data_IF_538983755791
#
_entry.id   IF_538983755791
#
_cell.length_a   1.000
_cell.length_b   1.000
_cell.length_c   1.000
_cell.angle_alpha   90.00
_cell.angle_beta   90.00
_cell.angle_gamma   90.00
#
_symmetry.space_group_name_H-M   'P 1'
#
loop_
_entity.id
_entity.type
_entity.pdbx_description
1 polymer ?
#
# COMPACT_ATOMS: atom_id res chain seq x y z
N UNK A 1 -51.78 20.72 46.06
CA UNK A 1 -49.93 20.15 45.02
C UNK A 1 -48.75 20.91 45.92
N UNK A 2 -48.88 21.47 46.86
CA UNK A 2 -47.65 21.63 47.45
C UNK A 2 -47.51 20.62 49.06
N UNK A 3 -48.03 19.47 49.07
CA UNK A 3 -47.79 18.67 50.25
C UNK A 3 -45.78 18.26 50.16
N UNK A 4 -45.11 18.91 51.46
CA UNK A 4 -43.75 18.45 51.30
C UNK A 4 -43.56 16.64 51.47
N UNK A 5 -42.63 16.12 50.88
CA UNK A 5 -42.77 14.39 51.06
C UNK A 5 -41.08 14.64 51.38
N UNK A 6 -41.21 13.50 52.82
CA UNK A 6 -39.85 13.63 53.03
C UNK A 6 -39.02 12.08 52.30
N UNK A 7 -37.83 12.45 51.77
CA UNK A 7 -37.18 11.67 51.39
C UNK A 7 -35.96 11.33 51.96
N UNK A 8 -35.20 10.30 52.17
CA UNK A 8 -33.81 9.91 52.85
C UNK A 8 -32.87 10.47 52.00
N UNK A 9 -31.59 11.26 52.41
CA UNK A 9 -30.55 11.73 51.74
C UNK A 9 -30.01 10.77 50.55
N UNK A 10 -29.59 9.64 51.18
CA UNK A 10 -29.53 8.49 49.85
C UNK A 10 -29.93 8.13 49.12
N UNK A 11 -31.63 8.60 48.88
CA UNK A 11 -32.55 8.32 47.87
C UNK A 11 -32.61 9.32 47.07
N UNK A 12 -32.01 10.66 47.60
CA UNK A 12 -32.52 11.86 46.95
C UNK A 12 -31.25 11.93 45.94
N UNK A 13 -29.87 11.53 46.48
CA UNK A 13 -28.74 11.59 45.91
C UNK A 13 -28.95 10.66 44.42
N UNK A 14 -29.36 9.40 45.10
CA UNK A 14 -29.72 8.14 44.00
C UNK A 14 -30.40 8.87 43.28
N UNK A 15 -31.70 9.21 42.98
CA UNK A 15 -32.57 10.09 42.23
C UNK A 15 -31.50 11.02 41.37
N UNK A 16 -30.95 11.48 41.78
CA UNK A 16 -30.05 13.29 41.46
C UNK A 16 -29.14 12.58 40.37
N UNK A 17 -28.68 11.08 40.78
CA UNK A 17 -27.56 10.79 39.75
C UNK A 17 -28.19 10.07 38.30
N UNK A 18 -29.07 9.18 38.85
CA UNK A 18 -29.77 8.89 37.29
C UNK A 18 -30.32 9.89 36.41
N UNK A 19 -31.00 10.98 37.28
CA UNK A 19 -31.90 11.93 36.76
C UNK A 19 -30.39 13.01 35.72
N UNK A 20 -29.15 13.01 36.35
CA UNK A 20 -28.09 13.83 35.74
C UNK A 20 -27.14 13.04 35.08
N UNK A 21 -27.44 11.23 34.70
CA UNK A 21 -26.71 10.80 33.71
C UNK A 21 -28.09 10.67 32.84
N UNK A 22 -29.40 10.68 33.34
CA UNK A 22 -30.58 10.84 32.07
C UNK A 22 -29.88 11.85 30.84
N UNK A 23 -30.22 13.04 32.00
CA UNK A 23 -30.11 14.85 30.96
C UNK A 23 -28.96 14.48 30.13
N UNK A 24 -27.46 13.80 30.96
CA UNK A 24 -26.03 13.93 30.02
C UNK A 24 -26.52 13.29 28.91
N UNK A 25 -26.55 12.05 28.50
CA UNK A 25 -27.02 11.05 27.61
C UNK A 25 -28.41 11.39 26.72
N UNK A 26 -29.16 12.09 26.98
CA UNK A 26 -30.30 12.20 26.58
C UNK A 26 -30.59 13.71 25.78
N UNK A 27 -29.70 14.66 26.53
CA UNK A 27 -30.08 16.36 26.51
C UNK A 27 -28.36 16.54 25.57
N UNK A 28 -27.07 16.39 26.17
CA UNK A 28 -26.11 16.57 26.59
C UNK A 28 -25.54 16.04 24.87
N UNK A 29 -25.22 14.95 25.15
CA UNK A 29 -24.49 13.83 24.72
C UNK A 29 -24.98 14.41 23.18
N UNK A 30 -26.29 13.60 22.87
CA UNK A 30 -26.47 14.33 21.39
C UNK A 30 -26.51 15.61 20.86
N UNK A 31 -26.51 16.79 21.38
CA UNK A 31 -26.41 18.14 20.89
C UNK A 31 -24.54 18.06 20.66
N UNK A 32 -24.12 17.48 21.67
CA UNK A 32 -22.46 17.03 21.44
C UNK A 32 -22.62 16.04 20.08
N UNK A 33 -22.75 14.98 19.61
CA UNK A 33 -22.61 14.66 18.75
C UNK A 33 -22.64 15.31 17.18
N UNK A 34 -24.42 16.02 17.35
CA UNK A 34 -24.34 16.86 16.27
C UNK A 34 -23.34 18.00 15.49
N UNK A 35 -23.00 18.42 17.33
CA UNK A 35 -21.75 19.48 16.35
C UNK A 35 -20.55 18.59 16.33
N UNK A 36 -20.12 17.87 16.61
CA UNK A 36 -18.91 17.47 16.14
C UNK A 36 -19.19 16.93 14.72
N UNK A 37 -20.34 16.11 14.46
CA UNK A 37 -20.73 15.40 13.41
C UNK A 37 -20.92 16.54 11.78
N UNK A 38 -21.70 17.70 12.41
CA UNK A 38 -21.45 19.06 11.89
C UNK A 38 -20.07 19.50 11.50
N UNK A 39 -19.30 19.13 12.25
CA UNK A 39 -18.03 20.07 11.82
C UNK A 39 -17.01 19.07 11.19
N UNK A 40 -17.12 17.58 11.51
CA UNK A 40 -16.80 16.54 10.64
C UNK A 40 -17.28 16.88 8.84
N UNK A 41 -18.81 16.65 8.55
CA UNK A 41 -19.17 17.13 7.47
C UNK A 41 -18.82 18.28 7.01
N UNK A 42 -18.69 19.60 7.70
CA UNK A 42 -17.86 20.65 7.01
C UNK A 42 -16.10 20.35 6.65
N UNK A 43 -15.75 19.55 7.47
CA UNK A 43 -14.01 19.00 6.95
C UNK A 43 -13.99 18.62 6.01
N UNK A 44 -15.25 16.94 5.43
CA UNK A 44 -15.00 16.02 4.55
C UNK A 44 -15.50 17.15 3.46
N UNK A 45 -16.16 17.83 3.34
CA UNK A 45 -16.47 18.97 2.33
C UNK A 45 -15.39 19.96 1.72
N UNK A 46 -14.71 20.22 3.13
CA UNK A 46 -13.59 21.53 2.41
C UNK A 46 -12.71 20.66 1.65
N UNK A 47 -12.57 19.20 2.29
CA UNK A 47 -11.59 17.87 1.92
C UNK A 47 -11.78 17.39 0.46
N UNK A 48 -12.82 17.27 0.14
CA UNK A 48 -13.39 16.73 -1.25
C UNK A 48 -13.00 18.10 -2.08
N UNK A 49 -13.15 19.23 -2.23
CA UNK A 49 -13.01 20.41 -3.02
C UNK A 49 -11.60 20.26 -3.44
N UNK A 50 -10.38 20.02 -2.46
CA UNK A 50 -8.93 19.54 -2.87
C UNK A 50 -8.45 18.36 -3.58
N UNK A 51 -9.89 17.23 -3.28
CA UNK A 51 -9.36 15.81 -4.17
C UNK A 51 -9.61 16.23 -5.71
N UNK A 52 -8.78 15.26 -6.12
CA UNK A 52 -8.70 15.17 -7.96
C UNK A 52 -10.00 14.62 -8.05
N UNK A 53 -10.72 13.21 -7.18
CA UNK A 53 -11.86 12.84 -7.16
C UNK A 53 -12.20 13.00 -5.66
N UNK A 54 -13.63 13.22 -5.47
CA UNK A 54 -14.08 13.19 -4.02
C UNK A 54 -14.21 11.95 -3.34
N UNK A 55 -14.09 12.08 -1.83
CA UNK A 55 -14.48 11.05 -1.14
C UNK A 55 -16.11 10.25 -1.57
N UNK A 56 -15.84 9.18 -2.04
CA UNK A 56 -16.93 8.49 -2.37
C UNK A 56 -17.55 7.98 -1.10
N UNK A 57 -19.33 8.30 -0.95
CA UNK A 57 -20.01 8.00 -0.12
C UNK A 57 -20.01 6.58 0.48
N UNK A 58 -19.67 5.95 0.00
CA UNK A 58 -19.89 4.65 0.54
C UNK A 58 -18.51 3.89 1.52
N UNK A 59 -17.50 4.99 1.43
CA UNK A 59 -16.33 5.12 2.56
C UNK A 59 -16.93 5.53 3.58
N UNK A 60 -17.67 6.81 3.34
CA UNK A 60 -18.66 7.43 4.54
C UNK A 60 -19.56 6.98 5.81
N UNK A 61 -20.29 5.85 4.85
CA UNK A 61 -21.02 4.67 5.34
C UNK A 61 -20.77 4.33 6.72
N UNK A 62 -21.45 3.87 7.75
CA UNK A 62 -21.11 3.70 9.06
C UNK A 62 -20.47 2.19 9.06
N UNK A 63 -19.40 1.55 9.44
CA UNK A 63 -19.04 0.04 9.13
C UNK A 63 -20.05 -0.90 9.89
N UNK A 64 -20.70 -0.68 10.62
CA UNK A 64 -22.27 -1.43 11.05
C UNK A 64 -22.96 -1.44 9.85
N UNK A 65 -23.88 -0.34 9.19
CA UNK A 65 -24.04 -0.37 7.71
C UNK A 65 -24.02 -1.28 6.73
N UNK A 66 -22.47 -0.75 6.69
CA UNK A 66 -22.00 -1.88 5.72
C UNK A 66 -21.87 -3.34 5.90
N UNK A 67 -21.28 -3.54 7.08
CA UNK A 67 -21.44 -5.29 7.77
C UNK A 67 -22.60 -5.50 7.36
N UNK A 68 -23.90 -5.00 7.65
CA UNK A 68 -25.13 -5.69 7.70
C UNK A 68 -25.58 -5.62 5.69
N UNK A 69 -25.45 -4.53 5.05
CA UNK A 69 -25.53 -4.51 3.78
C UNK A 69 -24.81 -5.68 3.42
N UNK A 70 -23.38 -6.38 3.53
CA UNK A 70 -22.69 -7.48 3.59
C UNK A 70 -23.52 -8.43 3.79
N UNK A 71 -23.81 -8.73 4.84
CA UNK A 71 -24.36 -10.21 5.20
C UNK A 71 -25.68 -10.64 4.70
N UNK A 72 -26.42 -9.53 4.37
CA UNK A 72 -27.85 -9.57 3.93
C UNK A 72 -27.96 -9.58 2.30
N UNK A 73 -27.00 -9.44 1.82
CA UNK A 73 -27.00 -9.48 0.13
C UNK A 73 -26.82 -10.56 -0.38
N UNK A 74 -27.35 -10.85 -1.70
CA UNK A 74 -28.10 -12.51 -1.72
C UNK A 74 -27.11 -13.34 -2.50
N UNK A 75 -26.09 -12.83 -2.38
CA UNK A 75 -24.80 -13.74 -3.01
C UNK A 75 -24.31 -14.25 -1.95
N UNK A 76 -24.03 -13.56 -0.19
CA UNK A 76 -23.74 -14.16 0.54
C UNK A 76 -24.67 -14.60 1.13
N UNK A 77 -25.67 -14.78 1.39
CA UNK A 77 -26.78 -15.47 2.10
C UNK A 77 -26.87 -16.64 1.15
N UNK A 78 -26.78 -17.10 -0.04
CA UNK A 78 -26.41 -17.89 -0.81
C UNK A 78 -25.20 -18.86 -0.62
N UNK A 79 -24.30 -18.00 -0.13
CA UNK A 79 -22.91 -18.58 0.09
C UNK A 79 -23.41 -18.97 1.76
N UNK A 80 -23.67 -18.13 2.26
CA UNK A 80 -24.29 -19.01 3.78
C UNK A 80 -24.82 -20.09 3.72
N UNK A 81 -25.89 -20.36 3.23
CA UNK A 81 -26.57 -21.29 2.87
C UNK A 81 -25.88 -22.91 2.47
N UNK A 82 -25.28 -22.57 1.28
CA UNK A 82 -24.37 -23.72 0.87
C UNK A 82 -23.50 -24.56 1.78
N UNK A 83 -22.64 -23.33 2.62
CA UNK A 83 -21.77 -23.35 3.48
C UNK A 83 -22.43 -24.18 4.68
N UNK A 84 -23.72 -23.89 5.21
CA UNK A 84 -24.40 -24.77 6.08
C UNK A 84 -24.82 -26.06 6.02
N UNK A 85 -24.95 -26.39 4.75
CA UNK A 85 -25.52 -28.05 3.70
C UNK A 85 -24.30 -28.55 3.84
N UNK A 86 -23.31 -28.10 3.14
CA UNK A 86 -21.90 -29.20 2.98
C UNK A 86 -20.80 -29.06 4.16
N UNK A 87 -21.01 -28.05 5.30
CA UNK A 87 -20.34 -28.43 6.31
C UNK A 87 -21.39 -28.93 7.68
N UNK A 88 -22.51 -29.28 7.11
CA UNK A 88 -24.02 -29.94 7.78
C UNK A 88 -23.80 -29.43 9.19
N UNK A 89 -23.74 -27.39 9.36
CA UNK A 89 -24.37 -27.06 10.76
C UNK A 89 -25.22 -26.34 10.14
N UNK A 90 -26.04 -25.94 11.19
CA UNK A 90 -27.35 -24.37 11.48
C UNK A 90 -27.13 -23.51 10.75
N UNK A 91 -27.42 -23.10 10.45
CA UNK A 91 -27.25 -21.81 9.11
C UNK A 91 -27.37 -20.85 10.20
N UNK A 92 -27.65 -20.57 11.33
CA UNK A 92 -26.86 -19.03 12.01
C UNK A 92 -26.15 -19.26 12.37
N UNK A 93 -25.24 -20.33 12.98
CA UNK A 93 -24.13 -20.67 12.51
C UNK A 93 -23.26 -20.18 11.45
N UNK A 94 -22.96 -20.47 10.47
CA UNK A 94 -22.78 -20.11 8.92
C UNK A 94 -22.70 -18.36 9.06
N UNK A 95 -24.17 -18.31 9.61
CA UNK A 95 -24.30 -16.46 9.17
C UNK A 95 -23.63 -15.85 10.66
N UNK A 96 -23.49 -16.27 11.57
CA UNK A 96 -22.34 -15.76 12.65
C UNK A 96 -21.10 -15.49 11.83
N UNK A 97 -20.59 -16.79 11.75
CA UNK A 97 -19.23 -16.74 10.71
C UNK A 97 -18.78 -15.74 9.78
N UNK A 98 -19.85 -15.84 8.87
CA UNK A 98 -20.42 -14.52 7.80
C UNK A 98 -19.94 -12.79 8.34
N UNK A 99 -20.73 -13.62 9.00
CA UNK A 99 -21.01 -11.72 10.28
C UNK A 99 -19.55 -11.78 10.80
N UNK A 100 -18.54 -12.43 11.50
CA UNK A 100 -17.41 -12.48 12.02
C UNK A 100 -16.38 -12.47 10.33
N UNK A 101 -16.21 -13.13 9.25
CA UNK A 101 -15.79 -12.60 8.17
C UNK A 101 -16.01 -11.25 7.59
N UNK A 102 -16.93 -10.68 7.39
CA UNK A 102 -17.54 -9.40 7.33
C UNK A 102 -17.02 -8.12 8.32
N UNK A 103 -16.55 -8.39 9.48
CA UNK A 103 -16.06 -7.67 10.51
C UNK A 103 -14.66 -7.75 10.27
N UNK A 104 -14.07 -8.18 9.88
CA UNK A 104 -12.65 -8.71 9.90
C UNK A 104 -12.39 -7.66 8.22
N UNK A 105 -13.56 -7.80 7.36
CA UNK A 105 -13.14 -7.41 5.88
C UNK A 105 -13.17 -5.79 5.69
N UNK A 106 -14.55 -5.59 6.59
CA UNK A 106 -15.39 -4.42 6.14
C UNK A 106 -14.07 -3.35 6.89
N UNK A 107 -13.79 -2.41 6.27
CA UNK A 107 -12.90 -1.18 6.99
C UNK A 107 -13.80 -0.21 8.09
N UNK A 108 -13.24 0.30 9.38
CA UNK A 108 -13.60 1.40 9.68
C UNK A 108 -13.19 2.84 9.46
N UNK A 109 -13.50 3.18 8.00
CA UNK A 109 -12.63 4.23 7.39
C UNK A 109 -13.10 5.64 8.07
N UNK A 110 -12.16 6.12 8.79
CA UNK A 110 -11.98 7.74 9.08
C UNK A 110 -11.32 8.81 8.29
N UNK A 111 -12.09 9.38 7.71
CA UNK A 111 -11.69 10.63 6.62
C UNK A 111 -10.96 11.52 7.58
N UNK A 112 -10.84 11.90 8.55
CA UNK A 112 -10.32 12.65 9.76
C UNK A 112 -8.45 11.86 9.97
N UNK A 113 -8.69 10.65 10.34
CA UNK A 113 -7.62 10.45 10.26
C UNK A 113 -6.82 9.46 9.27
N UNK A 114 -7.61 9.50 8.33
CA UNK A 114 -6.61 9.40 6.97
C UNK A 114 -6.33 11.12 6.44
N UNK A 115 -7.35 11.30 6.61
CA UNK A 115 -6.71 13.09 5.49
C UNK A 115 -5.71 14.02 6.45
N UNK A 116 -6.18 13.82 7.76
CA UNK A 116 -6.05 14.62 8.98
C UNK A 116 -4.37 14.20 9.46
N UNK A 117 -4.06 12.99 9.74
CA UNK A 117 -3.18 12.63 10.50
C UNK A 117 -2.61 11.74 9.63
N UNK A 118 -2.46 10.70 9.22
CA UNK A 118 -2.39 9.52 8.14
C UNK A 118 -1.37 10.00 6.86
N UNK A 119 -1.80 11.04 6.20
CA UNK A 119 -1.43 11.59 5.11
C UNK A 119 0.00 12.39 5.47
N UNK A 120 -0.22 13.28 6.65
CA UNK A 120 1.10 13.83 6.91
C UNK A 120 2.24 12.87 8.16
N UNK A 121 1.84 12.13 8.39
CA UNK A 121 2.44 11.37 9.16
C UNK A 121 3.41 10.63 7.77
N UNK A 122 2.62 10.24 6.81
CA UNK A 122 2.92 9.11 5.86
C UNK A 122 4.24 10.22 4.97
N UNK A 123 4.30 11.76 4.58
CA UNK A 123 4.46 12.09 3.55
C UNK A 123 5.95 12.36 5.05
N UNK A 124 5.92 12.71 6.19
CA UNK A 124 6.83 13.32 7.01
C UNK A 124 8.01 11.99 6.79
N UNK A 125 7.07 10.86 7.34
CA UNK A 125 8.24 9.43 7.55
C UNK A 125 8.80 9.18 6.12
N UNK A 126 8.17 9.62 4.60
CA UNK A 126 8.69 9.12 3.80
C UNK A 126 9.53 9.90 3.11
N UNK A 127 9.72 11.51 3.70
CA UNK A 127 11.00 12.08 3.26
C UNK A 127 11.70 12.66 4.57
N UNK A 128 11.99 12.03 6.01
CA UNK A 128 12.81 11.36 6.46
C UNK A 128 13.96 10.90 6.37
N UNK A 129 12.84 9.71 5.31
CA UNK A 129 14.15 8.65 5.41
C UNK A 129 14.23 8.62 4.13
N UNK A 130 13.77 9.03 2.86
CA UNK A 130 14.20 9.02 1.36
C UNK A 130 14.25 10.16 0.64
N UNK A 131 14.84 10.34 -0.23
CA UNK A 131 14.78 11.25 -1.02
C UNK A 131 13.46 10.70 -2.24
N UNK A 132 12.28 11.08 -2.18
CA UNK A 132 10.99 10.51 -2.78
C UNK A 132 10.57 11.58 -3.77
N UNK A 133 10.81 10.58 -5.20
CA UNK A 133 10.80 11.02 -6.71
C UNK A 133 9.42 10.49 -6.59
N UNK A 134 8.81 11.38 -8.02
CA UNK A 134 7.45 11.08 -8.72
C UNK A 134 7.64 10.92 -10.35
N UNK A 135 6.56 10.37 -10.67
CA UNK A 135 7.12 10.28 -12.15
C UNK A 135 6.27 11.42 -12.93
N UNK A 136 6.90 11.92 -13.74
CA UNK A 136 6.44 13.42 -14.33
C UNK A 136 5.15 13.46 -15.20
N UNK A 137 4.15 12.16 -15.63
CA UNK A 137 2.95 11.83 -16.31
C UNK A 137 2.00 11.41 -14.88
N UNK A 138 2.47 11.42 -13.79
CA UNK A 138 1.85 10.43 -12.62
C UNK A 138 0.90 11.41 -12.32
N UNK A 139 0.03 12.82 -12.52
CA UNK A 139 -0.56 13.40 -11.96
C UNK A 139 -1.50 14.09 -13.60
N UNK A 140 -0.74 13.28 -14.93
CA UNK A 140 -1.82 13.75 -15.84
C UNK A 140 -2.54 12.12 -16.03
N UNK A 141 -1.72 11.26 -15.56
CA UNK A 141 -2.86 10.47 -16.00
C UNK A 141 -3.55 9.86 -15.17
N UNK A 142 -3.55 10.25 -14.31
CA UNK A 142 -4.86 10.62 -13.07
C UNK A 142 -6.11 11.64 -13.80
N UNK A 143 -5.57 12.34 -14.19
CA UNK A 143 -6.17 13.84 -14.51
C UNK A 143 -7.42 13.20 -15.89
N UNK A 144 -6.81 12.09 -16.92
CA UNK A 144 -7.17 11.71 -17.92
C UNK A 144 -8.37 10.69 -17.45
N UNK A 145 -8.18 10.42 -16.60
CA UNK A 145 -9.50 8.96 -16.20
C UNK A 145 -10.62 9.66 -15.69
N UNK A 146 -12.21 9.10 -16.86
CA UNK A 146 -13.16 9.96 -16.49
C UNK A 146 -13.39 10.20 -15.04
N UNK A 147 -14.35 10.82 -14.29
CA UNK A 147 -14.37 11.14 -12.83
C UNK A 147 -15.59 10.50 -11.99
N UNK A 148 -16.31 9.68 -13.22
CA UNK A 148 -17.15 8.29 -13.01
C UNK A 148 -16.49 7.22 -12.97
N UNK A 149 -15.39 6.73 -13.55
CA UNK A 149 -14.61 5.69 -13.26
C UNK A 149 -14.28 5.21 -12.16
N UNK A 150 -14.26 4.06 -11.67
CA UNK A 150 -13.71 3.63 -10.89
C UNK A 150 -12.04 2.90 -11.06
N UNK A 151 -11.09 3.76 -10.44
CA UNK A 151 -9.39 3.40 -10.38
C UNK A 151 -9.12 2.46 -9.68
N UNK A 152 -8.39 1.67 -9.87
CA UNK A 152 -7.66 0.66 -9.38
C UNK A 152 -6.06 0.89 -9.69
N UNK A 153 -5.08 0.79 -8.25
CA UNK A 153 -4.10 0.75 -8.90
C UNK A 153 -3.77 -0.15 -8.47
N UNK A 154 -2.34 -0.72 -9.68
CA UNK A 154 -1.89 -2.04 -9.46
C UNK A 154 -0.47 -1.83 -9.09
N UNK A 155 0.17 -2.10 -7.79
CA UNK A 155 1.57 -1.87 -8.28
C UNK A 155 2.49 -3.10 -7.84
N UNK A 156 3.47 -3.61 -7.86
CA UNK A 156 4.71 -4.07 -7.46
C UNK A 156 4.61 -3.95 -5.54
N UNK A 157 5.79 -4.85 -5.22
CA UNK A 157 5.68 -5.07 -3.64
C UNK A 157 6.86 -5.40 -3.26
N UNK A 158 8.28 -4.07 -2.94
CA UNK A 158 9.18 -4.74 -2.31
C UNK A 158 9.94 -3.95 -1.24
N UNK A 159 8.76 -3.69 -0.34
CA UNK A 159 8.57 -2.98 0.98
C UNK A 159 7.56 -2.68 1.84
N UNK A 160 7.42 -2.65 3.12
CA UNK A 160 6.57 -2.38 3.62
C UNK A 160 6.37 -0.47 3.60
N UNK A 161 7.44 -0.05 3.13
CA UNK A 161 7.01 1.62 2.86
C UNK A 161 6.04 1.70 1.81
N UNK A 162 6.15 0.66 1.05
CA UNK A 162 5.59 0.85 -0.16
C UNK A 162 3.75 1.67 0.20
N UNK A 163 2.92 0.80 1.41
CA UNK A 163 1.75 1.62 1.76
C UNK A 163 2.25 3.14 2.87
N UNK A 164 3.21 3.44 3.11
CA UNK A 164 3.40 4.62 2.99
C UNK A 164 3.75 5.68 2.36
N UNK A 165 4.89 5.35 1.02
CA UNK A 165 4.72 6.29 -0.64
C UNK A 165 3.55 6.32 -0.71
N UNK A 166 2.66 5.24 -0.92
CA UNK A 166 1.51 4.80 -1.83
C UNK A 166 0.20 5.82 -0.90
N UNK A 167 0.47 5.75 0.26
CA UNK A 167 -0.77 7.15 1.25
C UNK A 167 -0.27 8.46 0.92
N UNK A 168 1.08 8.97 0.62
CA UNK A 168 1.58 10.03 0.44
C UNK A 168 1.17 10.21 -0.76
N UNK A 169 1.74 9.41 -1.76
CA UNK A 169 1.72 9.80 -3.51
C UNK A 169 -0.15 10.49 -4.13
N UNK A 170 -0.67 9.25 -3.71
CA UNK A 170 -1.90 8.82 -4.42
C UNK A 170 -2.90 9.82 -3.71
N UNK A 171 -2.65 9.66 -2.62
CA UNK A 171 -4.00 10.51 -1.35
C UNK A 171 -4.23 11.84 -1.99
N UNK A 172 -3.33 12.62 -2.50
CA UNK A 172 -3.35 13.84 -3.39
C UNK A 172 -4.53 13.58 -4.51
N UNK A 173 -5.00 12.15 -5.63
CA UNK A 173 -5.67 12.06 -6.01
C UNK A 173 -7.20 11.64 -5.40
N UNK A 174 -6.93 10.92 -4.54
CA UNK A 174 -8.38 10.22 -3.91
C UNK A 174 -7.72 9.68 -2.73
N UNK A 175 -9.21 9.32 -1.74
CA UNK A 175 -8.63 8.90 -0.67
C UNK A 175 -8.84 7.09 -1.35
N UNK A 176 -8.04 6.47 -0.47
CA UNK A 176 -7.38 4.91 -1.38
C UNK A 176 -8.08 4.56 -0.34
N UNK A 177 -8.32 2.70 -0.83
CA UNK A 177 -8.80 1.64 0.08
C UNK A 177 -7.77 0.48 -0.23
N UNK A 178 -6.96 0.02 0.58
CA UNK A 178 -5.58 -0.98 0.15
C UNK A 178 -6.21 -2.53 0.76
N UNK A 179 -6.17 -3.33 -0.13
CA UNK A 179 -5.71 -4.30 0.18
C UNK A 179 -4.70 -4.79 1.20
N UNK A 180 -4.45 -5.37 2.08
CA UNK A 180 -3.36 -5.45 3.20
C UNK A 180 -3.59 -7.10 3.59
N UNK A 181 -1.85 -7.29 3.57
CA UNK A 181 -1.65 -8.99 4.22
C UNK A 181 -1.86 -9.09 5.59
N UNK A 182 -1.47 -10.48 6.34
CA UNK A 182 -2.04 -10.87 7.31
C UNK A 182 -1.14 -9.94 8.26
N UNK A 183 0.18 -9.33 8.45
CA UNK A 183 0.91 -9.48 8.99
C UNK A 183 1.30 -7.97 9.86
N UNK A 184 -0.26 -7.45 9.16
CA UNK A 184 -0.50 -5.96 9.88
C UNK A 184 -1.47 -6.61 10.73
N UNK A 185 -2.27 -7.25 11.29
CA UNK A 185 -3.01 -7.57 12.24
C UNK A 185 -2.48 -6.89 13.32
N UNK A 186 -1.30 -6.84 13.80
CA UNK A 186 -0.81 -6.62 15.29
C UNK A 186 -1.37 -5.09 15.72
N UNK A 187 -1.65 -5.18 17.05
CA UNK A 187 -2.35 -4.45 17.78
C UNK A 187 -0.91 -3.24 18.45
N UNK A 188 -1.32 -1.86 17.63
CA UNK A 188 -2.26 -1.43 17.63
C UNK A 188 -2.45 -0.58 15.89
N UNK A 189 -1.51 -1.08 15.27
CA UNK A 189 -1.03 -1.40 13.90
C UNK A 189 -2.60 -1.13 12.93
N UNK A 190 -3.10 -1.99 13.47
CA UNK A 190 -3.90 -3.01 12.49
C UNK A 190 -5.26 -1.46 12.72
N UNK A 191 -5.68 -1.24 13.91
CA UNK A 191 -6.69 -0.29 13.89
C UNK A 191 -6.57 1.34 13.10
N UNK A 192 -4.93 1.37 13.22
CA UNK A 192 -4.47 2.35 12.28
C UNK A 192 -4.74 2.47 10.84
N UNK A 193 -4.31 0.79 10.68
CA UNK A 193 -4.65 0.56 8.97
C UNK A 193 -5.93 0.57 8.74
N UNK A 194 -7.25 -0.37 9.33
CA UNK A 194 -8.29 -0.16 9.61
C UNK A 194 -8.91 1.06 8.74
N UNK A 195 -8.64 2.39 9.73
CA UNK A 195 -8.90 3.51 10.13
C UNK A 195 -8.24 4.78 8.95
N UNK A 196 -7.17 4.15 7.98
CA UNK A 196 -7.27 4.41 6.46
C UNK A 196 -7.62 3.66 5.24
N UNK A 197 -8.85 2.83 5.89
CA UNK A 197 -9.46 2.19 4.50
C UNK A 197 -9.12 0.84 4.12
N UNK A 198 -8.37 0.65 4.86
CA UNK A 198 -7.99 -1.00 4.54
C UNK A 198 -8.18 -2.42 4.84
N UNK A 199 -8.85 -2.76 3.51
CA UNK A 199 -9.79 -4.48 4.32
C UNK A 199 -8.13 -5.44 4.64
N UNK A 200 -8.53 -6.33 5.64
CA UNK A 200 -7.04 -7.13 5.19
C UNK A 200 -7.62 -8.80 4.56
N UNK A 201 -6.41 -8.87 3.69
CA UNK A 201 -7.12 -9.82 2.64
C UNK A 201 -6.20 -11.01 3.05
N UNK A 202 -6.95 -12.63 3.87
CA UNK A 202 -6.28 -13.83 4.30
C UNK A 202 -5.86 -14.82 3.50
N UNK A 203 -4.60 -14.83 3.81
CA UNK A 203 -4.22 -16.44 3.60
C UNK A 203 -4.74 -17.81 3.96
N UNK A 204 -4.97 -17.56 4.96
CA UNK A 204 -5.08 -18.46 6.04
C UNK A 204 -6.99 -19.03 6.22
N UNK A 205 -7.32 -17.76 6.24
CA UNK A 205 -8.97 -18.17 6.15
C UNK A 205 -9.69 -18.91 4.56
N UNK A 206 -9.17 -20.05 4.56
CA UNK A 206 -9.31 -20.98 3.84
C UNK A 206 -10.71 -21.29 2.65
N UNK A 207 -11.41 -20.95 3.86
CA UNK A 207 -13.02 -20.93 3.43
C UNK A 207 -13.37 -20.32 2.61
N UNK A 208 -14.62 -21.18 1.35
CA UNK A 208 -15.20 -21.05 0.67
C UNK A 208 -16.50 -19.65 1.08
N UNK A 209 -16.71 -19.71 1.76
CA UNK A 209 -17.45 -18.71 2.66
C UNK A 209 -17.36 -17.75 2.69
N UNK A 210 -15.75 -17.40 3.10
CA UNK A 210 -14.74 -16.41 3.49
C UNK A 210 -14.37 -15.56 1.80
N UNK A 211 -14.24 -16.38 0.73
CA UNK A 211 -13.60 -16.02 -0.07
C UNK A 211 -14.59 -15.33 -0.68
N UNK A 212 -16.16 -15.62 -0.76
CA UNK A 212 -17.18 -15.21 -1.28
C UNK A 212 -17.54 -13.79 -0.32
N UNK A 213 -17.36 -13.84 1.02
CA UNK A 213 -17.69 -12.70 1.54
C UNK A 213 -16.99 -11.79 0.99
N UNK A 214 -15.69 -11.74 0.82
CA UNK A 214 -14.57 -11.13 0.30
C UNK A 214 -14.83 -10.51 -0.88
N UNK A 215 -14.65 -11.36 -1.73
CA UNK A 215 -15.34 -11.23 -3.31
C UNK A 215 -16.34 -9.89 -3.18
N UNK A 216 -17.07 -10.34 -2.34
CA UNK A 216 -18.79 -9.46 -2.24
C UNK A 216 -18.11 -7.85 -2.19
N UNK A 217 -17.48 -8.05 -1.08
CA UNK A 217 -17.19 -7.00 -0.23
C UNK A 217 -16.50 -5.95 -1.30
N UNK A 218 -15.41 -6.59 -2.46
CA UNK A 218 -14.70 -5.82 -3.38
C UNK A 218 -15.51 -5.39 -4.49
N UNK A 219 -16.64 -6.57 -4.96
CA UNK A 219 -17.44 -5.88 -5.93
C UNK A 219 -18.02 -4.39 -5.96
N UNK A 220 -18.50 -4.46 -4.76
CA UNK A 220 -19.63 -3.44 -3.91
C UNK A 220 -18.72 -2.57 -3.88
N UNK A 221 -17.50 -2.46 -3.37
CA UNK A 221 -16.65 -1.33 -3.33
C UNK A 221 -16.18 -0.66 -4.64
N UNK A 222 -16.52 -1.57 -5.81
CA UNK A 222 -15.39 -1.33 -7.46
C UNK A 222 -16.67 -0.64 -8.06
N UNK A 223 -18.01 -1.39 -7.62
CA UNK A 223 -19.16 -0.76 -8.02
C UNK A 223 -19.25 0.56 -7.77
N UNK A 224 -19.82 1.01 -6.43
CA UNK A 224 -19.76 2.36 -6.15
C UNK A 224 -18.71 3.23 -6.38
N UNK A 225 -17.76 3.20 -7.07
CA UNK A 225 -16.44 4.03 -7.77
C UNK A 225 -15.37 4.25 -6.60
N UNK A 226 -15.17 3.45 -5.80
CA UNK A 226 -14.01 3.74 -4.40
C UNK A 226 -12.66 3.43 -5.40
N UNK A 227 -11.93 4.03 -5.11
CA UNK A 227 -10.39 3.80 -5.50
C UNK A 227 -9.66 2.97 -4.66
N UNK A 228 -9.14 2.17 -5.32
CA UNK A 228 -8.96 0.97 -5.03
C UNK A 228 -6.90 0.75 -5.08
N UNK A 229 -6.19 0.36 -4.29
CA UNK A 229 -4.92 0.29 -4.58
C UNK A 229 -4.31 -1.47 -3.70
N UNK A 230 -3.89 -2.06 -4.76
CA UNK A 230 -3.63 -3.13 -4.17
C UNK A 230 -2.20 -3.84 -5.10
N UNK A 231 -1.70 -4.58 -4.21
CA UNK A 231 -0.50 -5.40 -4.20
C UNK A 231 -0.40 -6.99 -4.97
N UNK A 232 -0.68 -7.21 -6.15
CA UNK A 232 -1.35 -8.51 -6.33
C UNK A 232 -0.27 -9.68 -6.35
N UNK A 233 1.08 -8.95 -6.06
CA UNK A 233 2.08 -10.33 -5.69
C UNK A 233 1.73 -10.99 -4.48
N UNK A 234 0.82 -10.63 -4.02
CA UNK A 234 0.59 -11.23 -2.66
C UNK A 234 1.08 -11.07 -1.62
N UNK A 235 2.59 -10.51 -1.52
CA UNK A 235 3.64 -10.87 -0.23
C UNK A 235 5.12 -9.79 -1.26
N UNK A 236 5.44 -9.15 -0.28
CA UNK A 236 7.00 -8.81 -0.89
C UNK A 236 8.14 -9.57 -1.66
N UNK A 237 8.57 -8.99 -2.66
CA UNK A 237 9.58 -9.50 -3.24
C UNK A 237 10.86 -9.77 -2.59
N UNK A 238 11.04 -11.22 -2.48
CA UNK A 238 12.53 -12.00 -1.62
C UNK A 238 13.68 -11.73 -2.39
N UNK A 239 13.83 -11.97 -3.29
CA UNK A 239 14.70 -11.80 -4.58
C UNK A 239 15.09 -10.54 -5.13
N UNK A 240 13.92 -9.47 -5.02
CA UNK A 240 14.02 -8.44 -5.76
C UNK A 240 13.71 -8.57 -6.97
N UNK A 241 13.10 -9.45 -7.58
CA UNK A 241 12.22 -9.98 -8.71
C UNK A 241 11.00 -9.07 -9.02
N UNK A 242 10.14 -8.77 -9.92
CA UNK A 242 8.81 -8.64 -10.09
C UNK A 242 7.93 -10.11 -9.82
N UNK A 243 7.36 -10.39 -9.14
CA UNK A 243 6.30 -11.41 -9.15
C UNK A 243 5.17 -11.44 -9.77
N UNK A 244 5.10 -12.51 -10.55
CA UNK A 244 3.60 -12.51 -11.29
C UNK A 244 2.47 -12.32 -10.59
N UNK A 245 1.58 -11.38 -10.95
CA UNK A 245 0.22 -10.89 -10.53
C UNK A 245 -0.51 -12.26 -10.01
N UNK A 246 -1.02 -12.08 -8.83
CA UNK A 246 -2.39 -12.96 -8.38
C UNK A 246 -3.33 -13.10 -9.01
N UNK A 247 -4.15 -14.12 -9.63
CA UNK A 247 -5.30 -13.84 -10.42
C UNK A 247 -6.37 -13.60 -9.72
N UNK A 248 -6.27 -13.80 -8.12
CA UNK A 248 -7.43 -13.78 -7.14
C UNK A 248 -8.45 -12.36 -6.69
N UNK A 249 -7.77 -11.16 -6.76
CA UNK A 249 -8.24 -10.12 -6.67
C UNK A 249 -8.95 -9.83 -7.87
N UNK A 250 -8.12 -9.98 -9.34
CA UNK A 250 -8.80 -9.54 -10.06
C UNK A 250 -9.80 -10.30 -11.04
N UNK A 251 -10.25 -11.95 -10.48
CA UNK A 251 -11.50 -12.65 -10.20
C UNK A 251 -12.44 -11.88 -9.48
N UNK A 252 -12.03 -11.05 -8.48
CA UNK A 252 -13.11 -10.60 -8.11
C UNK A 252 -13.94 -9.53 -8.63
N UNK A 253 -12.98 -8.28 -9.04
CA UNK A 253 -13.00 -7.07 -9.77
C UNK A 253 -13.84 -7.84 -11.47
N UNK A 254 -13.47 -8.71 -11.84
CA UNK A 254 -14.12 -9.72 -13.25
C UNK A 254 -15.39 -10.16 -12.93
N UNK A 255 -15.73 -11.15 -11.86
CA UNK A 255 -16.44 -11.71 -11.55
C UNK A 255 -18.27 -10.96 -11.52
N UNK A 256 -18.49 -9.71 -11.58
CA UNK A 256 -19.57 -9.02 -11.38
C UNK A 256 -19.38 -8.02 -12.27
N UNK A 257 -18.61 -7.98 -13.13
CA UNK A 257 -18.34 -6.45 -14.08
C UNK A 257 -19.38 -6.60 -15.29
N UNK A 258 -19.79 -5.50 -15.53
CA UNK A 258 -20.91 -5.08 -16.61
C UNK A 258 -20.14 -3.41 -17.48
N UNK A 259 -20.02 -4.16 -18.46
CA UNK A 259 -19.92 -3.11 -19.48
C UNK A 259 -20.56 -2.12 -19.60
N UNK A 260 -21.77 -2.27 -19.69
CA UNK A 260 -22.72 -0.87 -19.56
C UNK A 260 -22.65 -0.08 -18.12
N UNK A 261 -22.15 -0.52 -17.15
CA UNK A 261 -22.39 0.16 -16.19
C UNK A 261 -20.94 1.28 -15.93
N UNK A 262 -20.13 1.43 -14.77
CA UNK A 262 -18.98 2.14 -14.72
C UNK A 262 -17.61 1.76 -14.92
N UNK A 263 -17.18 2.04 -15.88
CA UNK A 263 -15.71 1.65 -16.51
C UNK A 263 -14.67 1.50 -15.26
N UNK A 264 -13.79 0.77 -15.65
CA UNK A 264 -12.66 0.41 -14.18
C UNK A 264 -11.77 0.34 -14.97
N UNK A 265 -10.76 1.77 -14.12
CA UNK A 265 -9.52 1.77 -15.07
C UNK A 265 -8.17 1.18 -13.95
N UNK A 266 -7.41 0.56 -14.38
CA UNK A 266 -6.36 -0.11 -13.93
C UNK A 266 -4.78 0.84 -14.18
N UNK A 267 -4.25 1.45 -13.14
CA UNK A 267 -3.01 2.18 -12.89
C UNK A 267 -1.91 1.61 -12.87
N UNK A 268 -1.28 1.06 -13.88
CA UNK A 268 0.25 0.18 -13.52
C UNK A 268 1.23 1.34 -12.73
N UNK A 269 1.68 0.78 -11.37
CA UNK A 269 2.33 1.72 -10.45
C UNK A 269 3.41 0.63 -10.46
N UNK A 270 4.87 0.98 -10.68
CA UNK A 270 6.15 0.95 -10.03
C UNK A 270 6.55 1.55 -9.33
N UNK A 271 7.52 1.28 -7.82
CA UNK A 271 8.13 1.54 -6.87
C UNK A 271 9.27 0.74 -6.74
N UNK A 272 10.57 1.76 -6.91
CA UNK A 272 11.65 0.97 -6.35
C UNK A 272 12.50 2.17 -5.59
N UNK A 273 13.37 1.31 -4.86
CA UNK A 273 14.41 1.87 -3.90
C UNK A 273 15.84 1.78 -4.21
N UNK A 274 16.83 2.54 -3.47
CA UNK A 274 18.06 2.62 -3.71
C UNK A 274 18.21 1.81 -2.08
N UNK A 275 17.17 1.96 -1.12
CA UNK A 275 17.53 0.82 -0.21
C UNK A 275 16.05 0.25 0.77
N UNK A 276 15.88 -1.03 0.43
CA UNK A 276 14.91 -1.68 0.82
C UNK A 276 14.72 -1.54 2.59
N UNK A 277 14.37 -1.61 3.30
CA UNK A 277 14.32 -1.64 4.75
C UNK A 277 14.66 -3.26 5.11
N UNK A 278 13.73 -3.66 4.50
CA UNK A 278 13.45 -5.48 4.90
C UNK A 278 14.53 -6.09 4.08
N UNK A 279 15.10 -5.61 3.30
CA UNK A 279 16.27 -6.60 2.33
C UNK A 279 17.25 -7.85 2.66
N UNK A 280 17.81 -7.45 4.05
CA UNK A 280 18.56 -8.49 4.70
C UNK A 280 17.76 -9.97 5.12
N UNK A 281 16.44 -9.73 5.62
CA UNK A 281 15.76 -10.12 6.05
C UNK A 281 14.83 -10.93 4.81
N UNK A 282 14.60 -10.54 3.57
CA UNK A 282 14.03 -11.25 2.77
C UNK A 282 14.52 -12.31 1.87
N UNK A 283 15.87 -11.39 1.77
CA UNK A 283 17.22 -12.43 1.05
C UNK A 283 17.23 -13.81 1.85
N UNK A 284 17.49 -13.60 3.44
CA UNK A 284 17.83 -14.71 4.30
C UNK A 284 16.35 -15.80 4.40
N UNK A 285 15.44 -14.81 4.20
CA UNK A 285 14.08 -15.96 3.70
C UNK A 285 14.47 -16.70 2.37
N UNK A 286 14.56 -15.73 1.27
CA UNK A 286 14.75 -16.74 -0.24
C UNK A 286 16.11 -18.10 0.44
N UNK A 287 16.71 -17.64 0.65
CA UNK A 287 17.87 -18.73 1.23
C UNK A 287 17.16 -20.07 1.69
N UNK A 288 16.55 -19.49 2.94
CA UNK A 288 15.92 -20.49 3.74
C UNK A 288 14.68 -21.58 3.00
N UNK A 289 14.08 -20.85 1.49
CA UNK A 289 12.79 -21.22 1.06
C UNK A 289 11.68 -21.21 1.86
N UNK A 290 12.16 -20.53 2.78
CA UNK A 290 10.67 -19.74 3.46
C UNK A 290 10.37 -18.58 3.90
N UNK A 291 8.97 -18.61 3.58
CA UNK A 291 8.73 -16.87 3.52
C UNK A 291 7.87 -16.08 5.02
N UNK A 292 8.89 -16.99 5.85
CA UNK A 292 8.45 -16.22 6.96
C UNK A 292 9.35 -15.62 7.21
N UNK A 293 8.81 -14.05 7.49
CA UNK A 293 9.78 -12.63 8.32
C UNK A 293 9.75 -12.95 9.80
N UNK A 294 11.21 -13.78 10.16
CA UNK A 294 11.26 -13.98 11.27
C UNK A 294 12.38 -12.59 11.66
N UNK A 295 11.96 -11.28 11.53
CA UNK A 295 12.79 -10.03 12.31
C UNK A 295 12.62 -9.94 13.42
N UNK A 296 13.35 -10.19 14.54
CA UNK A 296 13.34 -9.98 16.13
C UNK A 296 12.99 -8.54 16.54
N UNK A 297 11.92 -8.66 17.31
CA UNK A 297 11.26 -6.90 17.48
C UNK A 297 12.64 -6.21 18.01
N UNK A 298 13.23 -6.94 18.99
CA UNK A 298 15.02 -6.35 18.94
C UNK A 298 15.79 -5.27 18.21
N UNK A 299 16.00 -6.06 17.04
CA UNK A 299 16.88 -5.95 16.14
C UNK A 299 16.01 -4.47 15.12
N UNK A 300 14.93 -4.70 14.75
CA UNK A 300 13.83 -3.35 14.51
C UNK A 300 14.26 -2.02 15.66
N UNK A 301 13.82 -2.63 17.24
CA UNK A 301 13.87 -2.05 17.83
C UNK A 301 15.53 -1.12 17.84
N UNK A 302 16.35 -1.91 17.96
CA UNK A 302 18.30 -1.38 18.10
C UNK A 302 18.47 -0.67 16.63
N UNK A 303 17.79 -0.73 15.47
CA UNK A 303 17.78 -0.02 14.33
C UNK A 303 17.38 1.01 13.96
N UNK A 304 16.21 1.01 15.05
CA UNK A 304 15.36 2.69 14.74
C UNK A 304 15.70 3.35 15.70
N UNK A 305 16.53 2.93 17.18
CA UNK A 305 16.99 3.30 17.98
C UNK A 305 18.39 4.13 17.78
N UNK A 306 19.25 3.11 16.86
CA UNK A 306 20.49 3.63 16.21
C UNK A 306 20.19 4.82 15.36
N UNK A 307 19.48 4.95 14.04
CA UNK A 307 19.01 6.09 13.46
C UNK A 307 18.56 6.91 14.29
N UNK A 308 17.46 6.89 15.18
CA UNK A 308 17.03 8.21 15.85
C UNK A 308 18.00 8.63 16.49
N UNK A 309 19.06 8.43 16.82
CA UNK A 309 20.31 8.57 17.54
C UNK A 309 21.55 9.45 16.53
N UNK A 310 21.25 8.79 15.32
CA UNK A 310 21.95 9.47 14.33
C UNK A 310 21.64 10.86 13.67
N UNK A 311 20.35 11.14 13.50
CA UNK A 311 19.26 11.98 13.45
C UNK A 311 19.43 13.24 14.18
N UNK A 312 19.46 12.66 15.73
CA UNK A 312 19.70 13.44 16.60
C UNK A 312 21.23 14.36 16.81
N UNK A 313 21.96 13.47 16.54
CA UNK A 313 23.33 14.06 16.59
C UNK A 313 23.83 14.32 14.79
N UNK A 314 22.92 14.52 13.77
CA UNK A 314 23.25 15.16 12.93
C UNK A 314 23.95 14.82 11.87
N UNK A 315 24.05 12.86 12.20
CA UNK A 315 25.06 12.40 11.55
C UNK A 315 23.79 11.36 10.49
N UNK A 316 22.28 11.26 10.32
CA UNK A 316 21.82 10.85 9.74
C UNK A 316 21.31 11.14 8.33
N UNK A 317 22.47 10.07 7.45
CA UNK A 317 22.03 9.90 6.14
C UNK A 317 20.64 9.37 5.52
N UNK A 318 19.94 9.94 4.71
CA UNK A 318 18.90 8.97 3.74
C UNK A 318 19.09 8.14 4.01
N UNK A 319 17.99 7.03 3.28
CA UNK A 319 18.20 5.54 2.30
C UNK A 319 18.09 5.38 1.24
N UNK A 320 18.91 6.71 0.20
CA UNK A 320 18.83 7.11 -0.72
C UNK A 320 17.34 7.71 -1.47
N UNK A 321 17.24 7.17 -2.67
CA UNK A 321 15.78 7.63 -2.89
C UNK A 321 14.98 6.61 -3.45
N UNK A 322 13.80 6.97 -3.61
CA UNK A 322 12.37 5.88 -3.38
C UNK A 322 11.60 6.56 -4.70
N UNK A 323 11.54 5.71 -5.76
CA UNK A 323 10.48 6.32 -6.93
C UNK A 323 9.17 5.53 -7.06
N UNK A 324 8.37 6.26 -7.45
CA UNK A 324 6.76 6.16 -7.58
C UNK A 324 6.24 6.45 -9.06
N UNK A 325 6.40 5.75 -9.75
CA UNK A 325 5.84 5.93 -11.24
C UNK A 325 4.59 5.22 -11.52
N UNK A 326 3.70 5.85 -12.41
CA UNK A 326 2.59 5.28 -12.98
C UNK A 326 2.83 4.87 -14.59
N UNK A 327 2.42 3.63 -15.11
CA UNK A 327 1.95 3.59 -16.36
C UNK A 327 0.63 4.20 -16.88
N UNK A 328 0.73 4.48 -18.11
CA UNK A 328 -0.33 4.77 -18.83
C UNK A 328 -1.58 3.66 -18.59
N UNK A 329 -2.75 4.57 -17.72
CA UNK A 329 -4.30 3.96 -17.46
C UNK A 329 -4.61 2.63 -18.15
N UNK A 330 -5.03 2.11 -17.84
CA UNK A 330 -5.62 1.12 -19.10
C UNK A 330 -7.20 0.88 -18.34
N UNK A 331 -8.55 1.01 -19.46
CA UNK A 331 -9.78 1.00 -19.07
C UNK A 331 -10.02 -0.74 -19.37
N UNK A 332 -10.86 -0.82 -18.39
CA UNK A 332 -11.25 -2.60 -19.02
C UNK A 332 -11.95 -2.70 -19.31
N UNK A 333 -13.28 -1.64 -20.25
CA UNK A 333 -13.82 -1.60 -21.14
C UNK A 333 -13.25 -1.88 -22.40
N UNK A 334 -12.00 -0.86 -22.85
CA UNK A 334 -11.44 -1.04 -23.80
C UNK A 334 -10.35 -2.34 -24.04
N UNK A 335 -10.38 -2.61 -22.85
CA UNK A 335 -9.54 -3.76 -22.82
C UNK A 335 -10.39 -5.22 -23.62
N UNK A 336 -11.98 -5.22 -23.16
CA UNK A 336 -13.04 -6.19 -23.06
C UNK A 336 -12.84 -7.44 -24.21
N UNK A 337 -12.26 -7.15 -25.94
CA UNK A 337 -12.03 -8.07 -26.94
C UNK A 337 -10.88 -9.11 -25.97
N UNK A 338 -10.76 -8.92 -25.21
CA UNK A 338 -9.38 -10.13 -24.35
C UNK A 338 -10.21 -10.18 -22.56
N UNK A 339 -11.25 -9.78 -22.85
CA UNK A 339 -11.28 -10.26 -20.94
C UNK A 339 -11.23 -11.71 -20.64
N UNK A 340 -9.94 -12.18 -20.14
CA UNK A 340 -9.49 -13.41 -19.50
C UNK A 340 -8.46 -12.89 -18.35
N UNK A 341 -8.34 -13.44 -17.73
CA UNK A 341 -7.60 -13.03 -16.03
C UNK A 341 -6.22 -12.79 -16.20
N UNK A 342 -6.08 -13.93 -16.94
CA UNK A 342 -4.56 -14.29 -17.05
C UNK A 342 -3.98 -13.39 -18.11
N UNK A 343 -4.53 -13.08 -19.54
CA UNK A 343 -3.84 -12.40 -20.23
C UNK A 343 -3.71 -10.67 -19.77
N UNK A 344 -4.92 -10.41 -18.71
CA UNK A 344 -5.15 -9.19 -17.78
C UNK A 344 -3.58 -8.72 -17.32
N UNK A 345 -3.85 -9.76 -16.32
CA UNK A 345 -2.41 -9.91 -15.53
C UNK A 345 -0.91 -9.63 -16.45
N UNK A 346 -1.11 -10.49 -17.33
CA UNK A 346 0.35 -10.24 -18.19
C UNK A 346 0.30 -8.98 -18.52
N UNK A 347 -0.68 -8.13 -18.88
CA UNK A 347 -0.54 -7.29 -19.97
C UNK A 347 -0.46 -5.81 -18.49
N UNK A 348 -0.79 -5.88 -17.43
CA UNK A 348 -0.31 -5.26 -16.12
C UNK A 348 1.05 -5.38 -15.69
N UNK A 349 1.13 -7.07 -15.95
CA UNK A 349 2.80 -6.77 -15.28
C UNK A 349 3.43 -6.28 -16.21
N UNK A 350 3.94 -6.23 -17.75
CA UNK A 350 4.18 -5.86 -18.65
C UNK A 350 4.07 -4.41 -18.31
N UNK A 351 3.16 -3.88 -18.33
CA UNK A 351 2.80 -2.08 -17.77
C UNK A 351 3.81 -1.36 -16.52
N UNK A 352 3.61 -2.23 -15.49
CA UNK A 352 4.14 -2.20 -14.49
C UNK A 352 5.56 -1.91 -14.43
N UNK A 353 6.39 -3.47 -15.56
CA UNK A 353 7.88 -3.54 -15.89
C UNK A 353 8.51 -2.35 -16.34
N UNK A 354 7.53 -1.93 -17.77
CA UNK A 354 8.04 -0.94 -18.41
C UNK A 354 8.08 0.74 -17.92
N UNK A 355 7.80 0.73 -16.77
CA UNK A 355 7.50 1.89 -15.69
C UNK A 355 8.64 1.79 -14.91
N UNK A 356 9.13 0.53 -14.68
CA UNK A 356 10.07 0.51 -13.80
C UNK A 356 11.46 1.52 -13.40
N UNK A 357 11.02 2.59 -12.27
CA UNK A 357 12.14 3.24 -12.33
C UNK A 357 13.75 3.07 -12.17
N UNK A 358 14.54 3.24 -12.70
CA UNK A 358 16.03 2.97 -13.00
C UNK A 358 16.46 4.27 -11.65
N UNK A 359 17.33 3.56 -10.60
CA UNK A 359 17.87 4.33 -9.27
C UNK A 359 19.16 4.20 -9.52
N UNK A 360 19.86 5.03 -8.87
CA UNK A 360 21.44 4.76 -8.46
C UNK A 360 22.05 3.37 -7.78
N UNK A 361 21.76 3.04 -7.30
CA UNK A 361 21.93 1.82 -6.18
C UNK A 361 21.38 0.39 -7.57
N UNK A 362 20.68 -0.35 -7.84
CA UNK A 362 20.00 -0.71 -9.03
C UNK A 362 20.62 -0.46 -10.34
N UNK A 363 20.88 0.09 -10.93
CA UNK A 363 22.04 0.60 -11.49
C UNK A 363 22.96 0.18 -11.40
N UNK A 364 23.86 0.94 -10.34
CA UNK A 364 25.56 0.22 -9.99
C UNK A 364 25.33 -1.43 -9.95
N UNK A 365 24.37 -1.56 -9.17
CA UNK A 365 24.22 -3.20 -8.61
C UNK A 365 24.47 -4.20 -9.73
N UNK A 366 23.28 -3.65 -11.26
CA UNK A 366 23.30 -4.37 -12.29
C UNK A 366 25.40 -4.11 -13.09
N UNK A 367 25.09 -2.74 -13.34
CA UNK A 367 27.03 -2.68 -13.95
C UNK A 367 28.06 -3.62 -13.21
N UNK A 368 28.14 -3.20 -11.92
CA UNK A 368 28.76 -4.28 -11.09
C UNK A 368 29.04 -5.67 -11.80
N UNK A 369 27.56 -6.37 -11.39
CA UNK A 369 27.10 -7.84 -11.84
C UNK A 369 27.58 -8.00 -13.08
N UNK A 370 27.72 -7.02 -14.22
CA UNK A 370 28.28 -7.07 -15.67
C UNK A 370 29.61 -7.36 -15.87
N UNK A 371 30.34 -7.36 -14.85
CA UNK A 371 31.98 -6.45 -15.14
C UNK A 371 32.68 -7.94 -14.32
N UNK A 372 33.72 -8.40 -14.89
CA UNK A 372 34.54 -9.34 -14.16
C UNK A 372 35.52 -8.56 -13.83
N UNK A 373 35.92 -8.96 -12.26
CA UNK A 373 36.85 -8.11 -11.74
C UNK A 373 36.75 -6.31 -11.30
N UNK A 374 37.98 -6.33 -10.73
CA UNK A 374 37.56 -4.70 -10.29
C UNK A 374 37.50 -3.52 -11.68
N UNK A 375 36.56 -2.65 -10.76
CA UNK A 375 36.29 -1.68 -11.81
C UNK A 375 36.33 -0.26 -11.41
N UNK A 376 37.40 0.58 -12.03
CA UNK A 376 37.45 1.94 -11.60
C UNK A 376 35.87 2.80 -11.70
N UNK A 377 35.25 3.12 -10.40
CA UNK A 377 35.07 4.12 -10.05
C UNK A 377 34.25 5.05 -11.47
N UNK A 378 34.68 6.09 -11.99
CA UNK A 378 34.81 6.59 -13.21
C UNK A 378 33.80 5.88 -14.20
N UNK A 379 34.53 4.62 -14.86
CA UNK A 379 34.09 3.84 -15.44
C UNK A 379 32.44 2.94 -15.13
N UNK A 380 32.21 2.56 -13.73
CA UNK A 380 31.25 2.45 -13.30
C UNK A 380 29.74 3.26 -13.72
N UNK A 381 30.32 4.70 -13.14
CA UNK A 381 29.09 5.97 -13.56
C UNK A 381 29.11 6.10 -15.04
N UNK A 382 30.11 5.73 -16.12
CA UNK A 382 29.84 6.11 -17.10
C UNK A 382 29.00 5.00 -17.85
N UNK A 383 29.04 3.47 -17.06
CA UNK A 383 28.38 3.06 -17.78
C UNK A 383 27.04 2.76 -17.58
N UNK A 384 26.45 3.05 -16.37
CA UNK A 384 25.47 3.15 -16.06
C UNK A 384 25.05 4.41 -16.50
N UNK A 385 25.48 5.25 -16.76
CA UNK A 385 24.76 6.55 -17.51
C UNK A 385 24.52 5.64 -19.25
N UNK A 386 25.07 4.81 -19.61
CA UNK A 386 24.78 4.36 -21.00
C UNK A 386 23.66 3.07 -20.78
N UNK A 387 23.52 2.63 -19.95
CA UNK A 387 22.91 2.01 -19.76
C UNK A 387 21.13 2.52 -19.51
N UNK A 388 20.95 3.68 -19.61
CA UNK A 388 19.66 4.58 -19.51
C UNK A 388 19.52 4.81 -20.95
N UNK A 389 18.22 4.48 -20.89
CA UNK A 389 16.76 5.00 -22.33
C UNK A 389 17.08 6.05 -22.79
N UNK A 390 17.68 6.86 -24.08
CA UNK A 390 17.48 7.81 -24.60
C UNK A 390 16.23 8.91 -24.11
N UNK A 391 14.97 7.91 -23.93
CA UNK A 391 13.56 8.93 -23.84
C UNK A 391 13.59 8.55 -22.26
N UNK A 392 13.98 7.98 -21.19
CA UNK A 392 13.49 8.16 -20.04
C UNK A 392 14.35 7.66 -18.90
N UNK A 393 15.34 9.21 -18.11
CA UNK A 393 15.58 9.59 -16.72
C UNK A 393 14.15 10.38 -16.24
N UNK A 394 13.84 9.52 -15.12
CA UNK A 394 12.73 10.58 -14.83
C UNK A 394 13.31 11.53 -13.56
N UNK A 395 14.65 10.94 -12.85
CA UNK A 395 15.51 11.60 -12.05
C UNK A 395 16.52 12.31 -12.63
N UNK A 396 17.57 12.02 -14.10
CA UNK A 396 18.35 12.38 -14.71
C UNK A 396 18.37 13.16 -15.97
N UNK A 397 17.38 13.63 -16.54
CA UNK A 397 17.03 14.02 -17.63
C UNK A 397 17.92 15.47 -17.93
N UNK A 398 18.37 15.82 -17.30
CA UNK A 398 18.78 17.12 -17.65
C UNK A 398 20.17 17.73 -17.06
N UNK A 399 20.62 16.72 -15.99
CA UNK A 399 22.13 17.56 -15.36
C UNK A 399 22.74 16.10 -14.86
N UNK A 400 23.85 16.48 -15.87
CA UNK A 400 24.79 15.60 -15.52
C UNK A 400 25.37 15.97 -14.31
N UNK A 401 25.81 16.87 -13.85
CA UNK A 401 26.29 16.87 -12.58
C UNK A 401 25.88 16.63 -11.44
N UNK A 402 24.34 16.32 -11.36
CA UNK A 402 23.21 15.50 -10.48
C UNK A 402 23.47 14.43 -10.29
N UNK A 403 23.37 13.79 -11.72
CA UNK A 403 23.65 12.23 -12.30
C UNK A 403 25.03 12.04 -11.26
N UNK A 404 26.16 12.62 -11.61
CA UNK A 404 27.20 12.21 -10.61
C UNK A 404 26.89 11.71 -9.11
N UNK A 405 26.86 13.25 -8.72
CA UNK A 405 26.68 13.26 -7.37
C UNK A 405 25.72 12.01 -6.70
N UNK A 406 24.33 11.50 -7.04
CA UNK A 406 23.55 10.26 -6.67
C UNK A 406 24.37 9.31 -6.86
N UNK A 407 25.08 9.14 -8.40
CA UNK A 407 26.00 7.95 -8.61
C UNK A 407 26.92 8.14 -7.32
N UNK A 408 27.54 8.87 -7.08
CA UNK A 408 28.90 9.10 -5.73
C UNK A 408 28.29 8.61 -4.84
N UNK A 409 26.61 9.21 -4.15
CA UNK A 409 26.31 9.13 -2.74
C UNK A 409 25.44 7.85 -2.88
N UNK A 410 25.48 7.00 -4.22
CA UNK A 410 24.85 5.46 -4.12
C UNK A 410 26.22 4.58 -3.82
N UNK A 411 27.15 5.19 -4.60
CA UNK A 411 29.02 4.05 -3.91
C UNK A 411 29.07 4.50 -2.19
N UNK A 412 28.49 5.65 -2.03
CA UNK A 412 29.19 5.19 -0.30
C UNK A 412 28.12 4.96 0.13
N UNK A 413 26.87 4.83 -0.27
CA UNK A 413 25.67 4.09 1.06
C UNK A 413 26.12 2.52 0.44
N UNK A 414 26.87 1.88 -0.77
CA UNK A 414 26.81 0.59 -1.18
C UNK A 414 28.29 0.12 -0.32
N UNK A 415 29.07 0.81 -0.27
CA UNK A 415 30.34 0.72 0.80
C UNK A 415 30.54 0.95 2.22
N UNK A 416 29.62 1.73 2.57
CA UNK A 416 28.72 1.58 4.10
C UNK A 416 28.22 0.31 4.40
N UNK A 417 27.99 -0.20 3.38
CA UNK A 417 26.58 -1.39 3.95
C UNK A 417 27.07 -2.91 3.62
N UNK A 418 28.37 -2.62 2.77
CA UNK A 418 29.47 -4.06 3.12
C UNK A 418 29.17 -4.44 1.90
N UNK A 419 28.15 -3.97 0.48
CA UNK A 419 27.89 -4.36 -0.46
C UNK A 419 28.94 -4.70 -1.75
N UNK A 420 29.68 -3.65 -1.64
CA UNK A 420 31.21 -3.47 -2.39
C UNK A 420 32.31 -3.13 -1.73
N UNK A 421 33.34 -3.22 -2.19
CA UNK A 421 35.03 -2.53 -1.36
C UNK A 421 35.61 -1.42 -2.09
N UNK A 422 36.44 -0.83 -2.15
CA UNK A 422 37.00 0.07 -2.98
C UNK A 422 38.50 -0.28 -3.16
N UNK A 423 39.11 -0.46 -3.36
CA UNK A 423 40.45 -1.05 -3.52
C UNK A 423 41.55 0.06 -4.82
N UNK A 424 42.88 0.20 -4.52
CA UNK A 424 43.25 0.51 -5.53
C UNK A 424 43.13 0.55 -7.04
N UNK A 425 42.70 -1.09 -7.61
CA UNK A 425 42.15 -1.86 -8.43
C UNK A 425 40.69 -0.97 -8.55
N UNK A 426 40.25 -0.67 -7.82
CA UNK A 426 39.07 -0.13 -8.21
C UNK A 426 37.68 -0.68 -7.04
N UNK A 427 36.37 -0.92 -7.75
CA UNK A 427 35.11 -1.40 -6.61
C UNK A 427 35.06 -2.60 -7.39
N UNK A 428 35.29 -3.62 -6.53
CA UNK A 428 34.85 -5.20 -6.49
C UNK A 428 33.51 -5.61 -5.77
N UNK A 429 32.88 -6.63 -5.96
CA UNK A 429 31.79 -7.07 -4.60
C UNK A 429 32.68 -7.80 -3.84
N UNK A 430 31.66 -7.53 -2.69
CA UNK A 430 32.16 -8.36 -1.30
C UNK A 430 31.01 -9.70 -1.35
N UNK A 431 31.85 -10.84 -1.90
CA UNK A 431 31.23 -12.13 -2.18
C UNK A 431 30.22 -12.31 -0.80
N UNK A 432 30.21 -12.33 0.12
CA UNK A 432 29.52 -12.41 1.62
C UNK A 432 27.65 -11.75 1.40
N UNK A 433 28.16 -10.37 0.31
CA UNK A 433 27.34 -9.86 0.09
C UNK A 433 26.39 -9.83 -1.08
N UNK A 434 26.98 -10.69 -2.09
CA UNK A 434 26.67 -11.09 -3.65
C UNK A 434 25.03 -11.25 -3.64
N UNK A 435 24.54 -11.40 -2.91
CA UNK A 435 22.91 -12.04 -2.98
C UNK A 435 22.42 -10.32 -2.56
N UNK A 436 22.65 -9.30 -1.94
CA UNK A 436 22.24 -8.02 -1.88
C UNK A 436 22.64 -7.33 -2.72
N UNK A 437 23.60 -7.22 -3.85
CA UNK A 437 23.74 -6.37 -4.70
C UNK A 437 22.71 -7.39 -5.99
N UNK A 438 22.67 -8.25 -6.11
CA UNK A 438 21.41 -9.17 -7.34
C UNK A 438 20.09 -8.67 -6.85
N UNK A 439 19.83 -8.81 -5.35
CA UNK A 439 18.65 -8.34 -5.08
C UNK A 439 18.23 -6.79 -5.44
N UNK A 440 18.78 -5.98 -5.73
CA UNK A 440 18.85 -4.84 -6.44
C UNK A 440 18.91 -4.86 -8.01
N UNK A 441 20.02 -5.53 -8.41
CA UNK A 441 19.72 -5.85 -9.75
C UNK A 441 18.81 -6.27 -10.23
N UNK A 442 18.22 -6.96 -9.80
CA UNK A 442 17.11 -8.32 -10.17
C UNK A 442 15.53 -7.01 -10.67
N UNK A 443 15.87 -5.85 -9.41
CA UNK A 443 14.85 -5.06 -10.14
C UNK A 443 14.54 -4.38 -11.30
N UNK A 444 15.88 -4.51 -12.02
CA UNK A 444 15.80 -4.31 -13.47
C UNK A 444 15.83 -5.35 -14.87
N UNK A 445 15.84 -6.59 -13.83
CA UNK A 445 16.22 -7.62 -14.78
C UNK A 445 14.66 -8.00 -15.57
N UNK A 446 13.79 -7.18 -15.65
CA UNK A 446 12.46 -7.50 -15.89
C UNK A 446 12.07 -5.96 -16.89
N UNK A 447 12.94 -5.54 -17.19
CA UNK A 447 12.72 -4.04 -17.71
C UNK A 447 13.56 -4.37 -19.40
N UNK A 448 13.13 -3.95 -20.35
CA UNK A 448 13.76 -4.27 -21.68
C UNK A 448 14.56 -2.93 -21.84
N UNK A 449 14.71 -1.92 -21.06
CA UNK A 449 14.69 -0.66 -21.29
C UNK A 449 16.12 -0.60 -20.61
N UNK A 450 16.80 -1.78 -19.84
CA UNK A 450 17.71 -1.72 -19.07
C UNK A 450 19.26 -2.58 -19.44
N UNK A 451 19.73 -2.86 -21.03
CA UNK A 451 20.04 -3.07 -21.99
C UNK A 451 21.19 -3.23 -21.01
N UNK A 452 22.27 -4.39 -20.85
CA UNK A 452 23.26 -5.15 -20.15
C UNK A 452 24.45 -4.46 -21.26
N UNK A 453 25.22 -3.59 -21.72
CA UNK A 453 26.05 -2.65 -22.72
C UNK A 453 27.13 -4.18 -22.00
N UNK A 454 28.04 -4.91 -22.65
CA UNK A 454 29.37 -5.69 -22.49
C UNK A 454 29.83 -4.53 -22.97
N UNK A 455 30.90 -3.94 -21.11
CA UNK A 455 31.76 -3.24 -20.98
C UNK A 455 33.28 -3.16 -21.63
#
# INVERSE_FOLDING_TARGET
>A
MMQTIELPIWLFALILLFATFTALTHLLLPSVRWFFRRRLEKAVARINRRLTRPINPFKLVKRYDMIQRLIYDPQVAQAISDHANINEIPENVAFEQARSYAREIVPGFSAFAYFGIGIRAARWLATALYNVHTGLQNDEYIRRIPSDATVVFVMNHRSNMDYVLVTYLAAQASALSYAVGEWARVWPLSRLIKSMGAYFVSHKSEGTLYRKVLARYVQMATHAGVTQAVFPEGGLTIDGKLKPLKMGFLSYILGNYDPNERDIFFVPVAINYDWVLEDRVLIAASQRGDRRFKAKISVIMTFTLTKLWEKLSGRFTKFGSAAVVFGEPMSLRAFEPQLQIEPLAIELEARIKDVMPLLPVPLLAKVILSVEGPILQERLVKASREMLPRDHSLLFKENEELFYSQMTEALSQMLSRGMISDNNDGVIVVDENRDLLQFYANSLDSSDRAKVIKV
#
